data_IF_550094883019
#
_entry.id   IF_550094883019
#
_cell.length_a   1.000
_cell.length_b   1.000
_cell.length_c   1.000
_cell.angle_alpha   90.00
_cell.angle_beta   90.00
_cell.angle_gamma   90.00
#
_symmetry.space_group_name_H-M   'P 1'
#
loop_
_entity.id
_entity.type
_entity.pdbx_description
1 polymer ?
#
# COMPACT_ATOMS: atom_id res chain seq x y z
N UNK A 1 -18.68 25.54 -18.63
CA UNK A 1 -18.15 24.59 -19.03
C UNK A 1 -18.16 23.75 -17.42
N UNK A 2 -18.17 22.95 -16.83
CA UNK A 2 -18.55 21.91 -16.08
C UNK A 2 -16.78 21.95 -15.59
N UNK A 3 -15.91 22.30 -14.64
CA UNK A 3 -14.89 21.86 -14.06
C UNK A 3 -14.84 20.38 -14.16
N UNK A 4 -13.80 20.05 -14.88
CA UNK A 4 -13.25 18.37 -14.69
C UNK A 4 -13.00 18.57 -13.29
N UNK A 5 -13.59 17.92 -11.94
CA UNK A 5 -12.95 17.47 -11.25
C UNK A 5 -11.80 16.62 -11.37
N UNK A 6 -10.40 16.93 -10.93
CA UNK A 6 -9.43 16.66 -11.19
C UNK A 6 -9.32 14.91 -10.51
N UNK A 7 -9.24 14.04 -10.93
CA UNK A 7 -9.47 12.94 -10.26
C UNK A 7 -8.15 12.12 -9.59
N UNK A 8 -8.62 12.98 -8.26
CA UNK A 8 -7.78 12.38 -7.30
C UNK A 8 -7.27 11.43 -6.56
N UNK A 9 -6.32 10.41 -7.28
CA UNK A 9 -5.64 9.70 -7.19
C UNK A 9 -5.41 9.25 -5.88
N UNK A 10 -5.76 8.63 -4.68
CA UNK A 10 -4.96 8.63 -3.42
C UNK A 10 -3.66 7.81 -3.23
N UNK A 11 -3.25 7.23 -4.24
CA UNK A 11 -1.88 6.42 -4.42
C UNK A 11 -0.86 7.84 -4.27
N UNK A 12 -1.25 9.16 -5.06
CA UNK A 12 -0.54 9.99 -4.98
C UNK A 12 -0.32 11.49 -4.19
N UNK A 13 -1.75 11.24 -3.54
CA UNK A 13 -1.82 12.45 -2.18
C UNK A 13 -1.42 11.25 -0.81
N UNK A 14 -1.50 10.21 -0.88
CA UNK A 14 -1.43 9.67 0.50
C UNK A 14 -0.07 8.93 0.85
N UNK A 15 0.89 9.03 -0.13
CA UNK A 15 2.36 9.17 0.15
C UNK A 15 2.59 10.10 1.07
N UNK A 16 3.44 10.19 2.00
CA UNK A 16 3.63 10.28 3.37
C UNK A 16 5.33 10.70 3.09
N UNK A 17 5.65 11.63 3.04
CA UNK A 17 6.84 12.19 2.45
C UNK A 17 7.75 12.65 4.15
N UNK A 18 8.38 12.69 4.77
CA UNK A 18 9.23 13.31 5.82
C UNK A 18 10.82 13.27 5.33
N UNK A 19 11.27 14.64 5.02
CA UNK A 19 12.56 15.14 5.34
C UNK A 19 13.47 13.93 4.00
N UNK A 20 12.46 14.82 2.57
CA UNK A 20 12.52 14.18 1.38
C UNK A 20 13.11 12.46 1.19
N UNK A 21 12.55 11.62 2.11
CA UNK A 21 12.88 10.59 2.33
C UNK A 21 11.22 9.91 2.48
N UNK A 22 10.85 8.25 2.38
CA UNK A 22 10.05 7.89 2.31
C UNK A 22 9.71 7.24 3.90
N UNK A 23 8.84 7.43 4.45
CA UNK A 23 8.18 7.23 5.58
C UNK A 23 7.85 5.24 5.14
N UNK A 24 7.93 4.93 6.49
CA UNK A 24 7.73 3.52 6.39
C UNK A 24 6.36 2.87 6.18
N UNK A 25 5.54 3.89 6.56
CA UNK A 25 4.45 3.61 5.93
C UNK A 25 4.02 3.97 4.37
N UNK A 26 4.53 4.68 3.41
CA UNK A 26 4.92 4.93 2.25
C UNK A 26 5.40 3.77 1.77
N UNK A 27 6.93 3.54 2.00
CA UNK A 27 7.46 2.23 1.51
C UNK A 27 6.89 0.89 1.62
N UNK A 28 5.57 0.97 2.41
CA UNK A 28 4.83 -0.66 2.20
C UNK A 28 3.31 -0.21 1.56
N UNK A 29 2.90 1.08 1.61
CA UNK A 29 1.97 0.89 0.77
C UNK A 29 2.88 0.77 -0.99
N UNK A 30 3.52 1.38 -1.34
CA UNK A 30 4.38 1.04 -2.56
C UNK A 30 4.46 -0.67 -2.75
N UNK A 31 5.00 -1.26 -1.48
CA UNK A 31 5.00 -2.54 -1.51
C UNK A 31 4.07 -3.13 -1.83
N UNK A 32 2.49 -2.97 -1.42
CA UNK A 32 0.93 -3.47 -1.78
C UNK A 32 1.25 -3.21 -2.74
N UNK A 33 0.75 -2.14 -3.49
CA UNK A 33 1.12 -1.61 -4.74
C UNK A 33 1.41 -2.56 -5.75
N UNK A 34 2.85 -3.57 -5.28
CA UNK A 34 3.69 -3.71 -6.62
C UNK A 34 3.57 -5.48 -6.33
N UNK A 35 2.62 -5.89 -4.95
CA UNK A 35 2.46 -7.58 -5.34
C UNK A 35 1.29 -7.62 -5.84
N UNK A 36 0.05 -6.20 -5.71
CA UNK A 36 -1.52 -6.63 -6.41
C UNK A 36 -1.52 -5.70 -7.96
N UNK A 37 -0.23 -5.54 -8.20
CA UNK A 37 -0.05 -4.90 -9.47
C UNK A 37 0.69 -6.13 -10.40
N UNK A 38 1.73 -6.91 -9.59
CA UNK A 38 2.10 -8.30 -10.28
C UNK A 38 1.18 -9.03 -10.31
N UNK A 39 1.75 -10.45 -11.37
CA UNK A 39 1.10 -11.65 -11.52
C UNK A 39 1.48 -12.65 -10.81
N UNK A 40 1.10 -11.90 -9.26
CA UNK A 40 1.22 -12.90 -8.25
C UNK A 40 0.16 -13.87 -8.47
N UNK A 41 0.35 -15.27 -7.49
CA UNK A 41 -0.86 -16.19 -7.56
C UNK A 41 -1.85 -15.39 -6.35
N UNK A 42 -2.92 -15.73 -6.97
CA UNK A 42 -4.28 -14.84 -6.02
C UNK A 42 -4.28 -15.15 -4.75
N UNK A 43 -3.14 -16.31 -3.82
CA UNK A 43 -3.38 -16.40 -2.43
C UNK A 43 -2.51 -15.39 -1.85
N UNK A 44 -1.21 -14.91 -2.76
CA UNK A 44 -0.60 -13.71 -2.34
C UNK A 44 -0.71 -12.54 -2.46
N UNK A 45 -1.88 -12.31 -2.91
CA UNK A 45 -2.85 -11.19 -3.14
C UNK A 45 -3.32 -10.63 -2.17
N UNK A 46 -4.07 -11.79 -1.34
CA UNK A 46 -4.81 -11.76 0.31
C UNK A 46 -3.57 -10.59 0.93
N UNK A 47 -4.71 -9.95 1.63
CA UNK A 47 -3.93 -9.32 2.60
C UNK A 47 -3.16 -10.07 3.92
N UNK A 48 -3.47 -11.44 4.12
CA UNK A 48 -2.59 -12.14 4.80
C UNK A 48 -1.18 -12.48 3.85
N UNK A 49 -1.45 -12.78 2.84
CA UNK A 49 -0.34 -13.10 1.55
C UNK A 49 0.95 -12.03 1.71
N UNK A 50 -0.29 -10.65 1.22
CA UNK A 50 0.79 -9.73 1.31
C UNK A 50 1.61 -9.19 2.19
N UNK A 51 1.64 -9.16 3.70
CA UNK A 51 1.58 -9.43 4.87
C UNK A 51 2.78 -10.13 4.95
N UNK A 52 3.04 -11.68 4.44
CA UNK A 52 3.67 -12.67 4.32
C UNK A 52 5.24 -12.16 3.82
N UNK A 53 4.73 -12.05 2.44
CA UNK A 53 5.64 -11.48 1.73
C UNK A 53 6.44 -10.09 1.86
N UNK A 54 5.74 -9.13 2.78
CA UNK A 54 6.40 -8.29 3.27
C UNK A 54 7.40 -8.01 4.33
N UNK A 55 6.75 -8.98 5.22
CA UNK A 55 7.70 -9.49 5.99
C UNK A 55 8.83 -10.10 5.60
N UNK A 56 8.80 -11.17 5.26
CA UNK A 56 9.50 -12.15 4.91
C UNK A 56 10.80 -11.08 4.03
N UNK A 57 10.54 -10.11 3.11
CA UNK A 57 11.53 -9.44 2.81
C UNK A 57 12.36 -7.94 3.46
N UNK A 58 11.85 -8.19 4.69
CA UNK A 58 12.01 -7.21 5.72
C UNK A 58 13.06 -8.13 7.25
N UNK A 59 12.71 -9.23 7.03
CA UNK A 59 13.04 -10.63 8.05
C UNK A 59 12.72 -10.29 9.38
N UNK A 60 11.27 -9.79 9.41
CA UNK A 60 10.23 -9.83 10.19
C UNK A 60 8.55 -11.12 10.52
N UNK A 61 8.38 -11.22 11.48
CA UNK A 61 7.25 -11.96 11.47
C UNK A 61 5.79 -11.22 11.26
N UNK A 62 5.36 -12.02 10.22
CA UNK A 62 4.22 -10.67 9.64
C UNK A 62 2.82 -10.62 10.48
N UNK A 63 2.98 -11.21 11.68
CA UNK A 63 1.80 -10.66 12.33
C UNK A 63 2.02 -9.22 13.63
N UNK A 64 3.25 -8.99 13.35
CA UNK A 64 3.83 -7.94 13.98
C UNK A 64 3.64 -6.53 12.37
N UNK A 65 3.35 -6.91 11.45
CA UNK A 65 3.44 -5.68 10.52
C UNK A 65 1.57 -5.50 10.10
N UNK A 66 0.83 -6.81 10.30
CA UNK A 66 -0.15 -7.33 9.22
C UNK A 66 -1.52 -6.00 10.06
N UNK A 67 -1.36 -5.12 11.04
CA UNK A 67 -2.35 -3.88 11.01
C UNK A 67 -2.12 -2.91 10.04
N UNK A 68 -1.01 -3.25 9.87
CA UNK A 68 -0.67 -1.98 9.44
C UNK A 68 -0.37 -1.87 7.94
N UNK A 69 -0.35 -3.02 7.48
CA UNK A 69 -0.46 -3.26 5.90
C UNK A 69 -2.13 -3.34 5.57
N UNK A 70 -3.47 -3.57 7.07
CA UNK A 70 -4.32 -3.91 6.55
C UNK A 70 -5.22 -2.23 6.16
N UNK A 71 -4.19 -1.47 6.74
CA UNK A 71 -4.72 0.23 7.10
C UNK A 71 -4.43 1.26 5.34
N UNK A 72 -2.76 0.57 5.37
CA UNK A 72 -2.59 0.84 4.10
C UNK A 72 -3.31 0.04 3.11
N UNK A 73 -3.63 -1.04 2.73
CA UNK A 73 -4.48 -1.49 2.03
C UNK A 73 -5.86 -0.56 1.49
N UNK A 74 -6.54 -0.26 2.87
CA UNK A 74 -7.74 0.18 2.90
C UNK A 74 -7.50 1.89 2.13
N UNK A 75 -6.35 2.22 2.53
CA UNK A 75 -6.10 4.00 2.04
C UNK A 75 -5.81 3.75 0.94
N UNK A 76 -4.64 3.12 -0.05
CA UNK A 76 -4.52 3.32 -1.11
C UNK A 76 -5.81 2.96 -2.25
N UNK A 77 -6.96 1.82 -1.26
CA UNK A 77 -7.40 1.47 -2.34
C UNK A 77 -9.15 2.28 -2.64
N UNK A 78 -9.24 3.16 -1.48
CA UNK A 78 -9.92 3.92 -1.04
C UNK A 78 -10.04 5.41 -2.46
N UNK A 79 -10.92 5.46 -3.52
CA UNK A 79 -11.06 6.94 -3.73
C UNK A 79 -11.25 8.03 -2.97
N UNK A 80 -9.96 8.87 -3.58
CA UNK A 80 -10.20 9.93 -2.11
C UNK A 80 -12.23 10.66 -2.85
N UNK A 81 -12.72 11.15 -2.01
CA UNK A 81 -14.22 12.03 -2.31
C UNK A 81 -13.66 13.58 -3.07
#
# INVERSE_FOLDING_TARGET
MKVKSDTKLSIFDTFKTKDNSLTGEAMRQRSIIRILSSNANPAERTRTGISKIIAKGQGNIWKNIYSGIFRDLDEILLPME
#
